data_IF_747250696996
#
_entry.id   IF_747250696996
#
_cell.length_a   1.000
_cell.length_b   1.000
_cell.length_c   1.000
_cell.angle_alpha   90.00
_cell.angle_beta   90.00
_cell.angle_gamma   90.00
#
_symmetry.space_group_name_H-M   'P 1'
#
loop_
_entity.id
_entity.type
_entity.pdbx_description
1 polymer ?
#
# COMPACT_ATOMS: atom_id res chain seq x y z
N UNK A 1 -88.62 71.70 16.96
CA UNK A 1 -88.60 70.28 15.87
C UNK A 1 -87.87 70.47 15.16
N UNK A 2 -86.99 69.45 15.42
CA UNK A 2 -85.91 69.29 14.52
C UNK A 2 -85.20 67.93 14.84
N UNK A 3 -85.76 66.38 13.74
CA UNK A 3 -85.54 65.31 13.77
C UNK A 3 -84.25 64.81 13.46
N UNK A 4 -83.69 64.68 14.40
CA UNK A 4 -82.12 64.01 14.11
C UNK A 4 -82.98 62.44 13.70
N UNK A 5 -82.52 62.05 12.65
CA UNK A 5 -82.39 60.65 12.13
C UNK A 5 -81.37 59.69 12.48
N UNK A 6 -81.12 58.42 13.25
CA UNK A 6 -80.22 57.75 13.51
C UNK A 6 -79.75 57.32 12.18
N UNK A 7 -78.20 57.40 12.26
CA UNK A 7 -77.25 56.00 11.37
C UNK A 7 -76.60 55.16 12.82
N UNK A 8 -76.96 54.41 13.14
CA UNK A 8 -76.66 53.22 13.84
C UNK A 8 -75.63 52.79 12.64
N UNK A 9 -74.10 53.57 12.72
CA UNK A 9 -73.12 52.80 12.02
C UNK A 9 -72.99 51.46 12.31
N UNK A 10 -73.14 50.10 12.55
CA UNK A 10 -72.19 48.83 12.75
C UNK A 10 -71.41 48.77 11.74
N UNK A 11 -70.27 49.15 12.95
CA UNK A 11 -68.96 48.44 11.58
C UNK A 11 -68.91 47.02 11.17
N UNK A 12 -69.35 47.33 9.90
CA UNK A 12 -68.92 45.28 9.73
C UNK A 12 -67.48 45.12 9.99
N UNK A 13 -67.38 44.27 10.96
CA UNK A 13 -66.14 43.40 10.75
C UNK A 13 -66.03 42.78 9.46
N UNK A 14 -65.05 43.87 8.59
CA UNK A 14 -64.60 42.70 7.28
C UNK A 14 -63.32 43.23 7.38
N UNK A 15 -62.13 42.58 7.84
CA UNK A 15 -61.19 42.22 7.07
C UNK A 15 -60.45 41.61 8.36
N UNK A 16 -60.89 40.19 8.27
CA UNK A 16 -59.60 38.69 9.06
C UNK A 16 -58.46 39.11 8.10
N UNK A 17 -57.64 39.88 9.44
CA UNK A 17 -56.06 40.30 9.17
C UNK A 17 -55.20 39.03 8.62
N UNK A 18 -54.96 38.85 7.57
CA UNK A 18 -53.81 37.83 6.85
C UNK A 18 -52.95 37.51 7.93
N UNK A 19 -52.51 38.42 8.93
CA UNK A 19 -51.33 38.53 9.52
C UNK A 19 -52.48 37.50 10.55
N UNK A 20 -53.53 37.09 11.18
CA UNK A 20 -53.94 35.98 11.72
C UNK A 20 -54.41 34.26 11.59
N UNK A 21 -54.11 34.01 10.52
CA UNK A 21 -54.01 32.58 10.16
C UNK A 21 -53.12 31.93 9.69
N UNK A 22 -51.96 33.08 8.62
CA UNK A 22 -50.19 32.62 8.83
C UNK A 22 -49.56 32.20 9.66
N UNK A 23 -49.83 32.98 11.11
CA UNK A 23 -48.06 32.23 11.99
C UNK A 23 -48.80 31.27 12.56
N UNK A 24 -50.41 30.67 12.67
CA UNK A 24 -51.38 29.68 13.33
C UNK A 24 -50.85 28.02 12.46
N UNK A 25 -50.66 28.58 10.79
CA UNK A 25 -50.55 27.50 10.12
C UNK A 25 -48.62 27.28 10.55
N UNK A 26 -47.86 28.40 10.85
CA UNK A 26 -46.20 28.16 11.30
C UNK A 26 -45.82 27.64 12.33
N UNK A 27 -47.09 27.90 13.38
CA UNK A 27 -46.92 27.75 15.09
C UNK A 27 -46.73 25.83 15.13
N UNK A 28 -48.08 25.34 14.56
CA UNK A 28 -48.56 24.16 14.05
C UNK A 28 -47.30 23.48 13.98
N UNK A 29 -46.64 24.02 12.28
CA UNK A 29 -45.76 23.10 11.77
C UNK A 29 -44.14 23.20 12.72
N UNK A 30 -44.40 24.07 13.46
CA UNK A 30 -42.97 24.61 13.72
C UNK A 30 -43.17 23.46 15.56
N UNK A 31 -44.34 23.48 16.29
CA UNK A 31 -44.81 22.63 16.90
C UNK A 31 -44.42 20.93 16.51
N UNK A 32 -44.99 20.48 15.50
CA UNK A 32 -44.70 19.25 14.86
C UNK A 32 -43.49 18.99 14.75
N UNK A 33 -42.30 19.88 14.62
CA UNK A 33 -40.72 19.27 14.12
C UNK A 33 -40.24 19.41 15.35
N UNK A 34 -40.48 20.59 16.50
CA UNK A 34 -39.96 20.55 17.74
C UNK A 34 -40.15 19.23 18.57
N UNK A 35 -41.78 18.66 18.66
CA UNK A 35 -42.00 17.19 19.14
C UNK A 35 -41.15 16.25 18.31
N UNK A 36 -41.20 16.21 17.24
CA UNK A 36 -40.26 15.22 16.75
C UNK A 36 -38.78 15.36 17.04
N UNK A 37 -38.29 16.40 16.97
CA UNK A 37 -36.76 16.49 17.66
C UNK A 37 -36.80 15.81 19.15
N UNK A 38 -37.77 16.16 19.86
CA UNK A 38 -37.74 15.97 21.45
C UNK A 38 -37.96 14.13 21.37
N UNK A 39 -38.64 13.55 20.89
CA UNK A 39 -38.63 12.59 20.71
C UNK A 39 -37.28 11.72 19.97
N UNK A 40 -36.72 12.48 18.89
CA UNK A 40 -35.30 11.95 18.88
C UNK A 40 -33.85 12.19 19.83
N UNK A 41 -34.11 13.35 20.75
CA UNK A 41 -33.58 13.61 21.58
C UNK A 41 -33.36 12.86 22.67
N UNK A 42 -34.57 12.58 23.52
CA UNK A 42 -34.97 11.45 24.17
C UNK A 42 -34.77 9.45 23.85
N UNK A 43 -34.74 9.50 22.52
CA UNK A 43 -34.19 8.44 21.96
C UNK A 43 -32.62 7.91 21.73
N UNK A 44 -31.95 9.47 21.58
CA UNK A 44 -30.81 9.55 21.60
C UNK A 44 -29.94 9.80 22.73
N UNK A 45 -30.60 10.11 23.71
CA UNK A 45 -30.05 10.05 24.90
C UNK A 45 -30.14 8.68 25.52
N UNK A 46 -31.52 8.23 25.51
CA UNK A 46 -31.82 6.45 25.86
C UNK A 46 -30.52 5.53 25.49
N UNK A 47 -30.31 5.81 24.65
CA UNK A 47 -28.97 5.11 23.23
C UNK A 47 -28.13 5.20 24.37
N UNK A 48 -27.25 6.24 24.33
CA UNK A 48 -26.24 6.93 25.07
C UNK A 48 -25.95 6.43 26.36
N UNK A 49 -26.82 6.83 27.24
CA UNK A 49 -27.10 5.89 28.73
C UNK A 49 -26.64 4.53 28.83
N UNK A 50 -27.77 3.52 27.88
CA UNK A 50 -27.83 2.04 27.65
C UNK A 50 -26.33 1.79 27.28
N UNK A 51 -25.32 2.62 26.39
CA UNK A 51 -24.42 2.20 26.18
C UNK A 51 -23.19 2.69 27.03
N UNK A 52 -23.20 3.64 28.10
CA UNK A 52 -22.15 3.82 29.05
C UNK A 52 -22.79 3.20 30.29
N UNK A 53 -23.68 2.42 30.32
CA UNK A 53 -23.89 1.15 31.44
C UNK A 53 -23.06 0.48 31.18
N UNK A 54 -23.47 -0.02 29.84
CA UNK A 54 -22.91 -1.32 29.34
C UNK A 54 -21.23 -1.07 29.25
N UNK A 55 -20.70 -0.13 28.94
CA UNK A 55 -19.25 -0.19 29.45
C UNK A 55 -18.64 0.64 30.62
N UNK A 56 -19.75 0.36 31.51
CA UNK A 56 -19.63 1.03 33.29
C UNK A 56 -18.84 2.22 33.42
N UNK A 57 -18.99 3.37 32.43
CA UNK A 57 -18.68 4.55 32.34
C UNK A 57 -19.80 5.35 32.95
N UNK A 58 -19.37 6.37 33.75
CA UNK A 58 -20.13 6.97 34.70
C UNK A 58 -20.66 8.49 33.54
N UNK A 59 -21.89 8.43 33.26
CA UNK A 59 -21.97 9.79 32.56
C UNK A 59 -21.95 10.94 33.07
N UNK A 60 -21.84 11.09 34.03
CA UNK A 60 -21.27 12.37 34.93
C UNK A 60 -19.74 13.13 34.57
N UNK A 61 -18.86 11.54 34.58
CA UNK A 61 -17.37 12.35 34.06
C UNK A 61 -17.57 12.13 32.49
N UNK A 62 -17.93 12.24 31.64
CA UNK A 62 -18.40 11.50 30.40
C UNK A 62 -18.97 12.81 29.22
N UNK A 63 -18.48 13.50 28.78
CA UNK A 63 -19.64 13.79 27.76
C UNK A 63 -19.87 12.99 26.57
N UNK A 64 -20.49 13.19 25.30
CA UNK A 64 -21.18 12.50 24.63
C UNK A 64 -20.05 12.51 23.58
N UNK A 65 -19.56 14.17 23.63
CA UNK A 65 -18.33 14.70 22.54
C UNK A 65 -17.35 13.80 22.48
N UNK A 66 -16.62 14.08 24.31
CA UNK A 66 -15.60 13.20 24.29
C UNK A 66 -15.40 11.74 24.19
N UNK A 67 -16.72 10.64 24.44
CA UNK A 67 -16.68 9.57 24.10
C UNK A 67 -16.35 9.08 23.11
N UNK A 68 -17.70 9.73 22.11
CA UNK A 68 -16.77 9.63 20.37
C UNK A 68 -15.53 9.72 19.80
N UNK A 69 -15.37 10.93 20.50
CA UNK A 69 -14.09 11.30 20.07
C UNK A 69 -12.86 11.10 20.50
N UNK A 70 -13.10 9.65 21.73
CA UNK A 70 -12.25 8.73 22.37
C UNK A 70 -12.10 7.57 21.54
N UNK A 71 -13.44 7.36 21.26
CA UNK A 71 -13.75 6.15 20.18
C UNK A 71 -13.36 6.41 18.94
N UNK A 72 -13.27 7.55 18.11
CA UNK A 72 -12.97 7.86 16.86
C UNK A 72 -11.32 7.71 17.04
N UNK A 73 -10.75 8.28 18.01
CA UNK A 73 -9.52 7.89 17.86
C UNK A 73 -8.97 6.59 18.04
N UNK A 74 -9.80 6.22 18.61
CA UNK A 74 -8.92 4.78 19.26
C UNK A 74 -9.09 3.84 17.96
N UNK A 75 -10.27 3.76 17.49
CA UNK A 75 -10.58 2.90 15.90
C UNK A 75 -9.30 3.40 15.03
N UNK A 76 -8.97 5.20 14.81
CA UNK A 76 -7.85 5.18 13.69
C UNK A 76 -6.50 5.14 14.16
N UNK A 77 -5.77 4.72 15.72
CA UNK A 77 -5.16 4.27 16.23
C UNK A 77 -4.63 2.50 15.95
N UNK A 78 -6.24 2.24 16.36
CA UNK A 78 -5.59 0.40 15.84
C UNK A 78 -5.92 0.26 14.70
N UNK A 79 -6.46 0.83 13.74
CA UNK A 79 -6.41 0.60 12.00
C UNK A 79 -4.81 0.97 11.83
N UNK A 80 -4.10 2.04 12.34
CA UNK A 80 -2.91 2.75 11.71
C UNK A 80 -1.74 1.20 12.73
N UNK A 81 -1.83 1.41 13.81
CA UNK A 81 -1.29 0.06 14.08
C UNK A 81 -0.99 -1.76 13.57
N UNK A 82 -2.77 -1.65 12.92
CA UNK A 82 -2.64 -3.42 12.06
C UNK A 82 -1.87 -2.55 10.89
N UNK A 83 -2.08 -1.63 10.10
CA UNK A 83 -1.16 -1.57 9.14
C UNK A 83 0.83 -1.80 9.27
N UNK A 84 0.85 -0.90 10.59
CA UNK A 84 2.28 -0.52 10.60
C UNK A 84 2.99 -2.52 11.06
N UNK A 85 2.21 -2.77 12.11
CA UNK A 85 2.19 -4.24 12.24
C UNK A 85 2.69 -4.97 10.85
N UNK A 86 2.12 -5.37 9.88
CA UNK A 86 2.52 -5.85 8.29
C UNK A 86 3.36 -4.94 8.01
N UNK A 87 3.48 -3.81 7.87
CA UNK A 87 4.57 -3.04 7.31
C UNK A 87 6.04 -3.41 7.95
N UNK A 88 6.08 -3.80 9.57
CA UNK A 88 6.94 -4.30 10.45
C UNK A 88 7.41 -5.71 10.37
N UNK A 89 6.58 -6.72 10.12
CA UNK A 89 6.55 -7.65 9.52
C UNK A 89 7.38 -7.99 8.22
N UNK A 90 7.05 -7.37 7.29
CA UNK A 90 7.24 -6.84 5.65
C UNK A 90 9.01 -6.82 6.00
N UNK A 91 9.30 -5.70 6.96
CA UNK A 91 10.68 -5.40 6.74
C UNK A 91 11.79 -6.23 7.84
N UNK A 92 11.43 -6.76 8.58
CA UNK A 92 11.82 -7.80 9.09
C UNK A 92 12.15 -8.46 8.72
N UNK A 93 11.39 -9.66 8.14
CA UNK A 93 11.63 -10.65 6.83
C UNK A 93 12.66 -10.73 5.67
N UNK A 94 12.34 -8.76 5.20
CA UNK A 94 13.54 -8.30 4.38
C UNK A 94 15.08 -8.51 4.85
N UNK A 95 14.82 -7.69 5.96
CA UNK A 95 15.91 -7.53 6.47
C UNK A 95 16.81 -8.38 6.94
N UNK A 96 15.94 -10.17 7.54
CA UNK A 96 16.10 -11.22 7.74
C UNK A 96 17.36 -11.90 6.19
N UNK A 97 16.42 -12.08 5.41
CA UNK A 97 17.03 -12.05 3.70
C UNK A 97 18.00 -11.69 3.37
N UNK A 98 18.32 -10.54 3.98
CA UNK A 98 19.43 -9.45 3.43
C UNK A 98 20.81 -9.92 4.11
N UNK A 99 20.85 -10.27 5.23
CA UNK A 99 21.06 -10.45 6.39
C UNK A 99 22.05 -11.85 5.95
N UNK A 100 20.83 -13.22 5.96
CA UNK A 100 21.30 -13.96 5.20
C UNK A 100 22.02 -14.35 4.27
N UNK A 101 22.00 -13.42 3.12
CA UNK A 101 22.55 -13.67 1.83
C UNK A 101 24.14 -13.10 2.20
N UNK A 102 24.26 -12.10 2.65
CA UNK A 102 25.27 -11.47 3.29
C UNK A 102 26.79 -11.91 3.52
N UNK A 103 25.87 -12.71 4.86
CA UNK A 103 27.01 -14.29 5.68
C UNK A 103 26.82 -15.30 4.57
N UNK A 104 26.02 -15.67 3.70
CA UNK A 104 26.14 -16.83 3.11
C UNK A 104 27.69 -16.53 2.31
N UNK A 105 27.69 -15.11 1.43
CA UNK A 105 28.17 -14.12 0.49
C UNK A 105 30.02 -14.16 1.04
N UNK A 106 30.16 -13.90 2.56
CA UNK A 106 31.29 -13.92 3.44
C UNK A 106 31.79 -14.91 3.70
N UNK A 107 30.73 -16.41 4.26
CA UNK A 107 30.91 -17.43 4.69
C UNK A 107 31.88 -18.43 3.17
N UNK A 108 31.30 -17.97 2.31
CA UNK A 108 31.98 -18.50 0.67
C UNK A 108 33.09 -18.01 0.33
N UNK A 109 32.89 -16.93 0.76
CA UNK A 109 34.67 -15.96 0.32
C UNK A 109 35.42 -16.42 1.45
N UNK A 110 35.45 -16.51 2.39
CA UNK A 110 35.88 -17.06 3.27
C UNK A 110 36.96 -18.73 3.06
N UNK A 111 36.17 -19.73 2.65
CA UNK A 111 36.41 -21.06 2.37
C UNK A 111 37.24 -21.16 0.72
N UNK A 112 36.54 -20.23 0.00
CA UNK A 112 37.37 -20.30 -0.94
C UNK A 112 38.79 -19.52 -0.69
N UNK A 113 39.07 -18.39 -0.39
CA UNK A 113 39.91 -18.09 0.35
C UNK A 113 41.22 -19.06 0.85
N UNK A 114 40.57 -19.89 2.04
CA UNK A 114 41.23 -20.80 2.87
C UNK A 114 41.63 -22.19 1.89
N UNK A 115 40.62 -22.31 0.67
CA UNK A 115 40.63 -23.75 0.01
C UNK A 115 41.93 -23.11 -0.86
N UNK A 116 42.07 -22.09 -1.39
CA UNK A 116 43.39 -21.14 -2.26
C UNK A 116 44.79 -21.29 -1.14
N UNK A 117 44.64 -20.98 -0.16
CA UNK A 117 45.87 -21.09 0.55
C UNK A 117 46.44 -22.35 0.58
N UNK A 118 45.42 -23.75 0.90
CA UNK A 118 45.69 -24.86 1.19
C UNK A 118 46.10 -25.26 -0.26
N UNK A 119 46.03 -24.71 -1.38
CA UNK A 119 46.31 -25.47 -2.40
C UNK A 119 47.61 -24.72 -2.79
N UNK A 120 48.02 -23.48 -2.14
CA UNK A 120 49.44 -22.53 -2.38
C UNK A 120 50.42 -23.23 -1.36
N UNK A 121 50.13 -24.19 -0.26
CA UNK A 121 50.79 -24.42 0.97
C UNK A 121 51.59 -26.25 0.44
N UNK A 122 49.68 -26.46 -0.70
CA UNK A 122 50.83 -28.29 -1.20
C UNK A 122 51.57 -27.74 -2.17
N UNK A 123 51.56 -26.57 -2.94
CA UNK A 123 52.30 -26.76 -4.20
C UNK A 123 53.77 -26.05 -3.80
N UNK A 124 53.59 -25.57 -2.72
CA UNK A 124 55.37 -25.80 -2.64
C UNK A 124 56.42 -26.63 -1.58
N UNK A 125 55.42 -27.80 -1.32
CA UNK A 125 56.36 -28.86 -0.85
C UNK A 125 56.13 -30.31 -1.65
N UNK A 126 55.52 -30.08 -2.69
CA UNK A 126 55.15 -30.78 -3.96
C UNK A 126 55.72 -31.21 -5.32
N UNK A 127 56.96 -30.03 -5.63
CA UNK A 127 56.96 -29.51 -6.85
C UNK A 127 57.74 -31.06 -7.80
N UNK A 128 58.02 -32.15 -7.11
CA UNK A 128 58.21 -33.03 -8.05
C UNK A 128 57.47 -34.46 -8.37
N UNK A 129 56.59 -35.35 -7.21
CA UNK A 129 56.42 -36.37 -7.30
C UNK A 129 54.96 -37.00 -7.45
N UNK A 130 53.74 -34.96 -6.81
CA UNK A 130 52.56 -35.77 -6.75
C UNK A 130 51.41 -34.97 -7.98
N UNK A 131 51.96 -33.95 -9.07
CA UNK A 131 51.41 -33.11 -9.80
C UNK A 131 50.89 -33.87 -10.94
N UNK A 132 51.65 -35.31 -11.82
CA UNK A 132 51.08 -36.75 -12.32
C UNK A 132 49.83 -37.25 -12.07
N UNK A 133 49.61 -37.50 -10.62
CA UNK A 133 48.55 -38.48 -10.26
C UNK A 133 47.23 -37.33 -9.96
N UNK A 134 47.76 -36.22 -9.72
CA UNK A 134 46.90 -34.91 -9.55
C UNK A 134 45.84 -34.86 -11.28
N UNK A 135 47.17 -34.77 -12.25
CA UNK A 135 46.08 -34.46 -13.64
C UNK A 135 45.60 -35.69 -14.12
N UNK A 136 45.93 -36.81 -14.02
CA UNK A 136 45.39 -38.34 -13.79
C UNK A 136 44.04 -38.44 -13.30
N UNK A 137 44.22 -38.27 -11.62
CA UNK A 137 43.03 -38.01 -11.14
C UNK A 137 41.89 -37.37 -11.53
N UNK A 138 41.42 -35.58 -11.79
CA UNK A 138 41.51 -35.00 -12.82
C UNK A 138 40.66 -35.05 -13.95
N UNK A 139 41.66 -36.09 -14.96
CA UNK A 139 41.07 -36.47 -16.00
C UNK A 139 39.87 -37.69 -15.47
N UNK A 140 40.19 -38.56 -14.30
CA UNK A 140 39.20 -39.37 -14.35
C UNK A 140 37.94 -39.18 -13.89
N UNK A 141 38.37 -38.31 -13.02
CA UNK A 141 36.78 -37.67 -12.22
C UNK A 141 36.06 -36.31 -13.30
N UNK A 142 36.81 -36.89 -14.40
CA UNK A 142 36.11 -35.83 -15.25
C UNK A 142 36.15 -34.13 -14.92
N UNK A 143 36.83 -33.94 -13.74
CA UNK A 143 37.34 -32.42 -13.42
C UNK A 143 37.89 -31.68 -14.51
N UNK A 144 38.58 -32.09 -15.21
CA UNK A 144 39.41 -31.61 -15.86
C UNK A 144 38.92 -30.73 -17.14
N UNK A 145 37.67 -31.26 -17.29
CA UNK A 145 36.28 -31.11 -18.73
C UNK A 145 35.31 -29.77 -18.23
N UNK A 146 35.05 -30.03 -16.80
CA UNK A 146 34.06 -29.14 -16.12
C UNK A 146 33.65 -27.56 -17.23
N UNK A 147 34.73 -27.16 -17.28
CA UNK A 147 34.70 -25.61 -17.11
C UNK A 147 34.58 -25.36 -18.96
N UNK A 148 34.38 -26.10 -19.91
CA UNK A 148 34.19 -25.71 -21.52
C UNK A 148 32.50 -25.57 -21.68
N UNK A 149 31.48 -25.94 -20.95
CA UNK A 149 29.96 -26.10 -20.95
C UNK A 149 29.58 -24.48 -20.49
N UNK A 150 30.20 -23.55 -20.36
CA UNK A 150 30.58 -22.12 -19.72
C UNK A 150 30.36 -21.77 -19.98
N UNK A 151 31.30 -20.95 -21.07
CA UNK A 151 31.87 -19.96 -22.22
C UNK A 151 30.61 -19.89 -23.59
N UNK A 152 30.09 -18.58 -23.18
CA UNK A 152 29.32 -18.28 -24.05
C UNK A 152 29.42 -18.52 -25.54
N UNK A 153 28.91 -18.35 -26.69
CA UNK A 153 29.03 -18.60 -28.28
C UNK A 153 29.81 -17.63 -28.77
N UNK A 154 30.55 -18.31 -28.97
CA UNK A 154 32.21 -17.70 -30.35
C UNK A 154 31.22 -17.66 -31.56
N UNK A 155 30.91 -16.30 -31.65
CA UNK A 155 30.60 -15.55 -32.96
C UNK A 155 32.02 -16.26 -33.90
N UNK A 156 31.59 -17.09 -35.16
CA UNK A 156 32.73 -17.29 -36.49
C UNK A 156 32.14 -16.52 -37.41
N UNK A 157 32.56 -15.29 -38.06
CA UNK A 157 32.75 -15.00 -38.86
C UNK A 157 32.92 -15.42 -40.25
N UNK A 158 32.29 -15.79 -40.91
CA UNK A 158 32.64 -16.60 -42.43
C UNK A 158 31.28 -16.35 -43.42
N UNK A 159 31.61 -15.06 -44.11
CA UNK A 159 31.51 -14.89 -45.53
C UNK A 159 32.18 -15.23 -46.36
N UNK A 160 32.40 -16.20 -47.18
CA UNK A 160 31.70 -15.03 -48.28
C UNK A 160 30.56 -16.06 -49.54
N UNK A 161 29.72 -15.11 -49.62
CA UNK A 161 28.53 -15.56 -51.03
C UNK A 161 29.18 -16.38 -52.03
N UNK A 162 27.51 -17.54 -52.52
CA UNK A 162 27.40 -17.47 -54.38
C UNK A 162 26.11 -18.09 -53.73
N UNK A 163 25.07 -17.53 -54.56
CA UNK A 163 23.69 -17.79 -54.37
C UNK A 163 22.95 -18.92 -55.56
N UNK A 164 21.77 -18.71 -56.26
CA UNK A 164 20.69 -19.39 -55.50
C UNK A 164 19.86 -20.38 -55.86
N UNK A 165 19.01 -21.11 -55.77
CA UNK A 165 18.03 -21.65 -56.51
C UNK A 165 16.85 -22.21 -55.21
N UNK A 166 15.82 -21.94 -55.36
CA UNK A 166 14.34 -22.62 -54.98
C UNK A 166 14.80 -23.95 -54.29
N UNK A 167 13.48 -24.14 -53.50
CA UNK A 167 12.18 -24.74 -53.35
C UNK A 167 11.65 -25.79 -51.81
N UNK A 168 10.09 -25.43 -51.74
CA UNK A 168 9.86 -26.28 -50.53
C UNK A 168 10.19 -25.72 -49.04
N UNK A 169 8.96 -25.66 -48.56
CA UNK A 169 7.99 -25.68 -47.57
C UNK A 169 7.34 -26.07 -46.24
N UNK A 170 6.33 -25.64 -46.28
CA UNK A 170 5.85 -25.67 -44.59
C UNK A 170 6.53 -25.50 -43.71
N UNK A 171 5.61 -24.98 -42.67
CA UNK A 171 5.79 -24.80 -40.88
C UNK A 171 6.67 -24.12 -40.08
N UNK A 172 6.26 -23.01 -39.91
CA UNK A 172 6.66 -22.64 -38.51
C UNK A 172 5.82 -22.17 -37.36
N UNK A 173 5.74 -22.65 -36.69
CA UNK A 173 4.98 -22.60 -35.15
C UNK A 173 6.07 -20.78 -34.58
N UNK A 174 5.08 -20.67 -34.27
CA UNK A 174 4.72 -19.38 -33.50
C UNK A 174 5.67 -19.51 -31.70
N UNK A 175 7.21 -18.78 -32.15
CA UNK A 175 6.87 -18.56 -30.70
C UNK A 175 6.81 -17.17 -30.05
N UNK A 176 6.24 -16.83 -28.84
CA UNK A 176 6.02 -15.62 -28.59
C UNK A 176 6.84 -14.68 -28.08
N UNK A 177 6.70 -13.46 -28.88
CA UNK A 177 7.80 -12.39 -28.31
C UNK A 177 8.05 -11.63 -27.01
N UNK A 178 9.00 -11.95 -26.36
CA UNK A 178 8.92 -10.80 -24.93
C UNK A 178 9.24 -9.31 -25.93
N UNK A 179 8.15 -8.35 -25.36
CA UNK A 179 8.43 -6.71 -25.52
C UNK A 179 9.74 -6.26 -24.60
N UNK A 180 10.25 -5.30 -25.39
CA UNK A 180 11.05 -4.41 -24.65
C UNK A 180 10.63 -3.26 -23.87
N UNK A 181 11.09 -3.21 -22.53
CA UNK A 181 11.01 -2.39 -21.63
C UNK A 181 11.80 -1.39 -21.93
N UNK A 182 10.46 0.33 -21.88
CA UNK A 182 11.12 1.25 -22.02
C UNK A 182 11.97 1.65 -21.16
N UNK A 183 13.11 2.24 -21.30
CA UNK A 183 13.82 3.00 -20.09
C UNK A 183 13.42 4.39 -19.95
N UNK A 184 12.63 5.01 -19.32
CA UNK A 184 12.49 6.54 -19.11
C UNK A 184 13.14 7.04 -18.01
N UNK A 185 13.99 7.88 -18.35
CA UNK A 185 15.31 9.00 -17.52
C UNK A 185 14.49 9.33 -16.32
N UNK A 186 14.56 9.02 -15.40
CA UNK A 186 14.20 9.49 -14.23
C UNK A 186 15.59 10.41 -14.06
N UNK A 187 14.63 11.97 -14.03
CA UNK A 187 15.69 13.68 -13.63
C UNK A 187 15.41 14.21 -12.29
N UNK A 188 16.70 14.43 -12.06
CA UNK A 188 17.20 14.42 -10.16
C UNK A 188 16.53 15.48 -10.18
N UNK A 189 16.14 16.56 -8.52
CA UNK A 189 15.68 17.48 -8.48
C UNK A 189 16.94 18.66 -7.97
N UNK A 190 16.76 19.33 -8.49
CA UNK A 190 18.17 20.28 -8.37
C UNK A 190 18.21 20.81 -6.80
N UNK A 191 18.36 20.62 -5.69
CA UNK A 191 18.77 21.27 -4.61
C UNK A 191 19.19 22.74 -4.59
N UNK A 192 18.05 23.59 -4.44
CA UNK A 192 18.40 25.22 -4.45
C UNK A 192 18.22 25.42 -3.29
N UNK A 193 19.11 25.94 -2.37
CA UNK A 193 19.30 26.63 -1.03
C UNK A 193 18.97 28.20 -1.38
N UNK A 194 18.75 28.49 -0.77
CA UNK A 194 18.18 30.11 -0.81
C UNK A 194 18.59 30.55 0.63
N UNK A 195 19.53 31.09 0.33
CA UNK A 195 19.88 32.31 2.18
C UNK A 195 19.32 33.78 1.18
N UNK A 196 18.12 33.89 2.14
CA UNK A 196 18.28 35.18 2.61
C UNK A 196 17.33 35.43 3.94
#
# INVERSE_FOLDING_TARGET
>A
MVRVRGCLYSFPCEFGDPLDSAPHSFSLLAGEQLQKLLVMHDNMSTLYQNMLQYFAIDPKKTSVEEFFTDMSNFRSMFMQAVRENVRRREAEEKQRRVRAAKEKAEREKQERQQKKKRLLEVNTENDETGVMDSLLEALQSGAAFRDRRKRAPRTRDVWPNLSPSSSSSSSQQQRPVLKPCNHGKMKSPKSTYKCV
#
